data_IF_094924307963
#
_entry.id   IF_094924307963
#
_cell.length_a   1.000
_cell.length_b   1.000
_cell.length_c   1.000
_cell.angle_alpha   90.00
_cell.angle_beta   90.00
_cell.angle_gamma   90.00
#
_symmetry.space_group_name_H-M   'P 1'
#
loop_
_entity.id
_entity.type
_entity.pdbx_description
1 polymer ?
#
# COMPACT_ATOMS: atom_id res chain seq x y z
N UNK A 1 -19.07 -13.99 8.77
CA UNK A 1 -19.45 -13.86 7.38
C UNK A 1 -18.80 -12.28 7.13
N UNK A 2 -17.50 -12.21 6.27
CA UNK A 2 -17.07 -11.10 5.94
C UNK A 2 -17.91 -10.36 4.96
N UNK A 3 -18.43 -9.22 5.35
CA UNK A 3 -19.02 -8.97 3.92
C UNK A 3 -18.23 -8.05 2.99
N UNK A 4 -18.25 -8.35 1.99
CA UNK A 4 -17.43 -8.28 0.83
C UNK A 4 -17.61 -6.85 0.91
N UNK A 5 -16.03 -6.34 1.85
CA UNK A 5 -15.42 -4.96 1.50
C UNK A 5 -15.41 -4.91 0.21
N UNK A 6 -15.72 -4.35 -0.96
CA UNK A 6 -15.19 -4.28 -2.15
C UNK A 6 -14.37 -2.78 -2.14
N UNK A 7 -12.78 -2.97 -2.54
CA UNK A 7 -12.15 -2.21 -2.65
C UNK A 7 -12.27 -1.48 -4.01
N UNK A 8 -12.72 0.01 -3.73
CA UNK A 8 -12.82 1.16 -4.91
C UNK A 8 -11.41 1.30 -6.06
N UNK A 9 -11.72 0.89 -7.01
CA UNK A 9 -10.84 1.17 -7.90
C UNK A 9 -10.72 2.91 -8.75
N UNK A 10 -9.77 3.75 -8.20
CA UNK A 10 -9.75 4.83 -8.63
C UNK A 10 -9.34 5.18 -10.25
N UNK A 11 -8.62 4.57 -10.67
CA UNK A 11 -7.56 4.43 -11.61
C UNK A 11 -7.45 3.01 -12.41
N UNK A 12 -7.68 3.30 -13.43
CA UNK A 12 -6.68 1.26 -13.98
C UNK A 12 -6.62 2.17 -15.51
N UNK A 13 -5.32 1.57 -16.38
CA UNK A 13 -4.99 1.41 -17.56
C UNK A 13 -4.55 0.23 -18.16
N UNK A 14 -3.86 0.24 -19.10
CA UNK A 14 -3.21 -1.20 -19.48
C UNK A 14 -1.80 -1.39 -18.63
N UNK A 15 -1.14 -0.39 -17.57
CA UNK A 15 -0.10 -0.24 -17.25
C UNK A 15 -0.47 -0.64 -15.71
N UNK A 16 -1.10 0.46 -14.97
CA UNK A 16 -1.29 1.09 -13.56
C UNK A 16 -2.54 0.35 -13.13
N UNK A 17 -3.21 -0.06 -12.15
CA UNK A 17 -3.99 -0.09 -10.88
C UNK A 17 -3.95 0.69 -9.73
N UNK A 18 -4.92 1.92 -9.67
CA UNK A 18 -4.84 2.84 -8.31
C UNK A 18 -6.22 2.29 -7.68
N UNK A 19 -6.06 2.19 -6.35
CA UNK A 19 -7.26 1.44 -5.31
C UNK A 19 -6.99 2.01 -4.12
N UNK A 20 -7.91 2.22 -3.46
CA UNK A 20 -8.34 2.69 -2.24
C UNK A 20 -8.13 1.29 -0.98
N UNK A 21 -7.51 1.15 -1.00
CA UNK A 21 -7.05 0.20 0.62
C UNK A 21 -8.03 0.44 1.69
N UNK A 22 -8.88 -0.57 1.73
CA UNK A 22 -9.40 -0.42 3.53
C UNK A 22 -8.20 -0.78 4.74
N UNK A 23 -8.98 0.17 5.64
CA UNK A 23 -7.96 0.24 6.91
C UNK A 23 -8.43 -1.17 7.16
N UNK A 24 -7.38 -2.18 7.78
CA UNK A 24 -7.52 -3.26 8.46
C UNK A 24 -7.54 -4.73 7.60
N UNK A 25 -7.19 -4.27 6.38
CA UNK A 25 -7.00 -5.39 5.08
C UNK A 25 -5.33 -5.29 5.17
N UNK A 26 -4.82 -6.59 4.87
CA UNK A 26 -3.54 -6.45 4.31
C UNK A 26 -3.42 -6.26 3.16
N UNK A 27 -1.71 -5.85 2.51
CA UNK A 27 -1.65 -5.56 1.05
C UNK A 27 -1.51 -7.24 0.51
N UNK A 28 -0.50 -7.73 1.06
CA UNK A 28 -0.28 -9.23 0.63
C UNK A 28 -0.85 -10.25 2.28
N UNK A 29 -0.96 -11.32 1.24
CA UNK A 29 -1.49 -12.93 2.26
C UNK A 29 -0.08 -12.90 3.42
N UNK A 30 -1.14 -13.17 4.54
CA UNK A 30 -0.19 -12.90 5.85
C UNK A 30 -1.19 -14.50 6.59
N UNK A 31 -0.73 -15.22 7.96
CA UNK A 31 -0.73 -16.21 8.32
C UNK A 31 -2.18 -16.11 8.83
N UNK A 32 -2.64 -15.33 8.90
CA UNK A 32 -4.86 -14.99 9.43
C UNK A 32 -5.44 -15.55 7.97
N UNK A 33 -5.59 -15.74 7.52
CA UNK A 33 -6.35 -16.53 6.33
C UNK A 33 -7.25 -15.41 6.05
N UNK A 34 -6.91 -14.09 6.42
CA UNK A 34 -8.26 -12.64 5.80
C UNK A 34 -7.62 -12.60 4.40
N UNK A 35 -8.85 -12.35 3.53
CA UNK A 35 -8.60 -11.59 2.10
C UNK A 35 -7.45 -10.69 2.29
N UNK A 36 -6.58 -10.46 1.37
CA UNK A 36 -5.84 -9.52 1.31
C UNK A 36 -5.77 -8.67 -0.16
N UNK A 37 -5.07 -7.61 -0.30
CA UNK A 37 -5.37 -6.19 -1.55
C UNK A 37 -5.27 -7.27 -2.87
N UNK A 38 -3.93 -7.55 -2.90
CA UNK A 38 -3.75 -8.49 -4.14
C UNK A 38 -4.54 -9.10 -4.34
N UNK A 39 -4.73 -9.70 -3.34
CA UNK A 39 -5.92 -11.19 -4.06
C UNK A 39 -6.83 -10.81 -4.56
N UNK A 40 -7.17 -10.35 -3.93
CA UNK A 40 -8.82 -9.05 -4.26
C UNK A 40 -8.60 -8.70 -5.93
N UNK A 41 -7.58 -7.81 -6.13
CA UNK A 41 -7.33 -6.87 -7.42
C UNK A 41 -7.00 -8.16 -8.29
N UNK A 42 -5.88 -9.17 -8.19
CA UNK A 42 -5.97 -10.08 -9.10
C UNK A 42 -7.23 -10.91 -9.24
N UNK A 43 -8.40 -11.17 -8.56
CA UNK A 43 -9.53 -12.03 -9.23
C UNK A 43 -10.22 -10.84 -9.92
N UNK A 44 -10.25 -9.61 -9.66
CA UNK A 44 -11.01 -8.31 -10.17
C UNK A 44 -10.04 -8.35 -11.50
N UNK A 45 -9.21 -8.25 -11.86
CA UNK A 45 -8.58 -8.65 -13.26
C UNK A 45 -8.90 -10.15 -14.10
N UNK A 46 -8.40 -10.80 -13.52
CA UNK A 46 -9.05 -12.13 -13.99
C UNK A 46 -10.29 -12.17 -14.90
N UNK A 47 -11.56 -11.84 -14.17
CA UNK A 47 -12.44 -11.73 -14.30
C UNK A 47 -13.20 -10.74 -15.83
N UNK A 48 -12.33 -10.03 -15.46
CA UNK A 48 -12.51 -8.65 -16.64
C UNK A 48 -11.96 -9.22 -18.18
N UNK A 49 -10.30 -9.92 -17.59
CA UNK A 49 -9.85 -10.36 -18.94
C UNK A 49 -10.49 -11.37 -20.08
N UNK A 50 -10.17 -11.67 -20.96
CA UNK A 50 -10.44 -12.58 -21.76
C UNK A 50 -9.16 -13.41 -22.04
N UNK A 51 -9.46 -14.75 -21.46
CA UNK A 51 -8.35 -16.01 -21.29
C UNK A 51 -7.83 -16.39 -19.80
N UNK A 52 -7.80 -17.33 -20.23
CA UNK A 52 -7.29 -18.31 -18.96
C UNK A 52 -5.67 -18.42 -17.80
N UNK A 53 -4.97 -16.98 -18.60
CA UNK A 53 -4.08 -16.83 -17.63
C UNK A 53 -4.09 -16.16 -16.33
N UNK A 54 -3.16 -16.18 -15.65
CA UNK A 54 -3.10 -15.55 -14.39
C UNK A 54 -2.52 -13.94 -14.42
N UNK A 55 -3.42 -13.04 -14.37
CA UNK A 55 -2.85 -11.73 -14.33
C UNK A 55 -1.70 -11.19 -13.50
N UNK A 56 -1.07 -10.35 -14.29
CA UNK A 56 0.29 -9.68 -13.77
C UNK A 56 -0.41 -8.43 -12.82
N UNK A 57 0.14 -8.22 -11.62
CA UNK A 57 -0.04 -7.46 -10.79
C UNK A 57 1.34 -7.51 -9.25
N UNK A 58 1.76 -6.24 -9.32
CA UNK A 58 2.46 -6.34 -8.19
C UNK A 58 2.48 -5.23 -7.43
N UNK A 59 2.69 -4.70 -5.98
CA UNK A 59 2.62 -3.67 -5.47
C UNK A 59 3.85 -3.36 -5.29
N UNK A 60 4.36 -1.80 -5.31
CA UNK A 60 5.60 -1.23 -5.61
C UNK A 60 5.76 -0.57 -4.21
N UNK A 61 4.71 -0.35 -3.66
CA UNK A 61 4.49 0.10 -2.00
C UNK A 61 3.67 -0.34 -1.16
N UNK A 62 3.80 -0.28 -0.05
CA UNK A 62 3.05 -0.73 0.85
C UNK A 62 2.34 0.39 1.90
N UNK A 63 0.94 0.01 2.26
CA UNK A 63 0.32 0.28 3.49
C UNK A 63 0.49 -0.85 4.90
N UNK A 64 0.53 -0.41 5.82
CA UNK A 64 0.51 -1.41 7.09
C UNK A 64 -0.70 -1.54 6.88
N UNK A 65 -1.35 -2.84 7.36
CA UNK A 65 -2.73 -3.25 7.27
C UNK A 65 -3.51 -2.27 8.37
N UNK A 66 -3.40 -1.63 9.65
CA UNK A 66 -4.25 -0.79 10.46
C UNK A 66 -4.73 0.57 9.20
N UNK A 67 -3.99 0.88 8.61
CA UNK A 67 -3.40 2.17 7.59
C UNK A 67 -4.26 2.09 5.79
N UNK A 68 -5.50 2.65 6.14
CA UNK A 68 -6.30 2.81 4.77
C UNK A 68 -5.75 4.24 3.93
N UNK A 69 -6.06 3.74 2.42
CA UNK A 69 -5.49 5.15 1.40
C UNK A 69 -5.09 4.40 0.10
N UNK A 70 -4.51 5.47 -1.01
CA UNK A 70 -4.06 4.86 -2.10
C UNK A 70 -3.63 4.52 -2.26
N UNK A 71 -3.44 3.07 -3.40
CA UNK A 71 -2.02 2.60 -3.49
C UNK A 71 -2.52 2.20 -4.97
N UNK A 72 -0.91 2.51 -5.38
CA UNK A 72 -0.68 2.06 -6.93
C UNK A 72 0.01 0.73 -7.19
N UNK A 73 -0.57 -0.42 -7.87
CA UNK A 73 -0.36 -1.39 -8.52
C UNK A 73 0.53 -1.69 -10.41
N UNK A 74 1.09 -2.29 -10.36
CA UNK A 74 1.78 -2.18 -11.47
C UNK A 74 1.44 -3.56 -12.20
N UNK A 75 0.33 -3.52 -13.19
CA UNK A 75 0.24 -4.32 -13.74
C UNK A 75 0.64 -4.72 -15.21
N UNK A 76 2.33 -4.38 -15.51
CA UNK A 76 2.78 -5.21 -16.02
C UNK A 76 4.48 -4.86 -15.34
N UNK A 77 5.14 -5.72 -16.03
CA UNK A 77 7.09 -5.68 -15.42
C UNK A 77 7.44 -4.33 -15.89
N UNK A 78 7.42 -3.66 -16.88
CA UNK A 78 7.87 -2.43 -17.49
C UNK A 78 7.38 -1.42 -16.41
N UNK A 79 5.62 -1.21 -15.68
CA UNK A 79 5.67 -0.49 -15.02
C UNK A 79 6.12 -0.53 -13.58
N UNK A 80 6.39 -1.57 -13.33
CA UNK A 80 6.62 -1.98 -11.77
C UNK A 80 7.96 -1.51 -11.73
N UNK A 81 9.14 -1.90 -13.09
CA UNK A 81 10.21 -1.14 -12.70
C UNK A 81 10.47 0.25 -13.27
N UNK A 82 9.51 0.95 -13.83
CA UNK A 82 9.91 2.46 -13.58
C UNK A 82 9.50 2.94 -12.35
N UNK A 83 8.13 2.73 -11.44
CA UNK A 83 7.84 2.77 -10.38
C UNK A 83 8.60 2.84 -9.16
N UNK A 84 9.04 1.37 -9.26
CA UNK A 84 10.33 1.12 -8.53
C UNK A 84 11.89 1.84 -8.24
N UNK A 85 12.13 2.68 -9.73
CA UNK A 85 12.62 3.08 -9.58
C UNK A 85 12.76 4.87 -9.18
N UNK A 86 11.18 5.16 -9.31
CA UNK A 86 10.46 6.45 -9.28
C UNK A 86 10.63 7.04 -7.29
N UNK A 87 10.40 5.61 -6.99
CA UNK A 87 10.44 5.23 -5.13
C UNK A 87 12.00 5.33 -4.96
N UNK A 88 12.73 4.75 -5.44
CA UNK A 88 14.42 5.05 -5.20
C UNK A 88 14.80 5.91 -5.10
N UNK A 89 14.66 6.92 -5.97
CA UNK A 89 14.81 8.55 -6.47
C UNK A 89 14.01 9.28 -5.86
N UNK A 90 13.35 8.85 -4.78
CA UNK A 90 12.18 9.92 -4.29
C UNK A 90 11.42 11.00 -4.64
N UNK A 91 10.91 10.46 -5.96
CA UNK A 91 10.22 10.93 -7.08
C UNK A 91 8.69 10.54 -6.82
N UNK A 92 8.55 10.17 -6.16
CA UNK A 92 7.35 9.32 -5.66
C UNK A 92 6.69 9.75 -4.04
N UNK A 93 6.04 10.82 -4.37
CA UNK A 93 5.37 11.91 -3.41
C UNK A 93 4.01 10.92 -2.45
N UNK A 94 4.61 11.70 -1.54
CA UNK A 94 3.75 10.19 -0.20
C UNK A 94 2.79 11.54 0.51
N UNK A 95 1.26 11.62 0.96
CA UNK A 95 1.00 12.02 1.99
C UNK A 95 -0.03 11.48 2.75
N UNK A 96 0.07 12.02 3.82
CA UNK A 96 -0.82 10.94 5.02
C UNK A 96 -1.34 12.06 6.01
N UNK A 97 -3.04 11.25 6.48
CA UNK A 97 -3.26 12.44 7.62
C UNK A 97 -3.05 11.13 8.82
N UNK A 98 -2.90 11.67 9.84
CA UNK A 98 -3.09 11.35 11.03
C UNK A 98 -3.60 11.67 12.43
N UNK A 99 -4.45 11.13 13.03
CA UNK A 99 -5.09 11.81 14.29
C UNK A 99 -4.50 11.76 15.27
N UNK A 100 -3.68 12.99 15.82
CA UNK A 100 -2.71 12.87 17.30
C UNK A 100 -3.56 13.48 18.25
N UNK A 101 -3.12 13.09 19.34
CA UNK A 101 -3.24 13.82 21.07
C UNK A 101 -2.57 15.19 21.21
N UNK A 102 -3.28 15.96 21.59
CA UNK A 102 -2.64 16.56 21.96
C UNK A 102 -2.87 17.73 20.64
N UNK A 103 -2.35 19.35 20.24
CA UNK A 103 -2.14 20.25 20.13
C UNK A 103 -0.75 20.59 19.39
N UNK A 104 -0.19 20.73 17.71
CA UNK A 104 1.21 20.94 17.80
C UNK A 104 1.66 22.43 18.01
N UNK A 105 2.46 22.70 18.32
CA UNK A 105 3.02 23.70 18.84
C UNK A 105 3.10 24.84 17.14
N UNK A 106 3.09 24.76 16.47
CA UNK A 106 3.41 25.09 14.68
C UNK A 106 2.20 24.13 13.86
N UNK A 107 1.65 25.34 13.19
CA UNK A 107 0.99 24.72 11.76
C UNK A 107 1.92 23.53 10.77
N UNK A 108 3.21 24.04 10.49
CA UNK A 108 3.63 22.51 9.96
C UNK A 108 5.04 22.75 11.11
N UNK A 109 6.02 22.09 10.39
CA UNK A 109 6.94 21.51 10.58
C UNK A 109 7.58 20.19 10.19
N UNK A 110 9.19 20.25 10.58
CA UNK A 110 10.07 18.60 10.33
C UNK A 110 10.00 17.94 11.37
N UNK A 111 9.62 16.82 11.59
CA UNK A 111 10.60 15.64 12.56
C UNK A 111 11.74 15.23 11.57
N UNK A 112 12.90 15.16 12.52
CA UNK A 112 13.76 14.45 11.99
C UNK A 112 14.41 13.66 13.12
N UNK A 113 14.54 12.23 12.96
CA UNK A 113 14.73 11.37 13.93
C UNK A 113 15.30 10.05 13.66
N UNK A 114 16.47 10.00 14.36
CA UNK A 114 16.79 8.44 13.81
C UNK A 114 16.11 7.30 14.35
N UNK A 115 15.30 6.55 13.68
CA UNK A 115 14.50 5.36 13.81
C UNK A 115 14.99 3.67 14.11
N UNK A 116 14.68 2.94 14.92
CA UNK A 116 15.22 1.38 15.11
C UNK A 116 14.29 1.32 15.22
N UNK A 117 14.33 0.25 14.30
CA UNK A 117 13.12 -0.94 14.15
C UNK A 117 13.54 -2.20 15.25
N UNK A 118 12.89 -2.79 16.11
CA UNK A 118 12.99 -4.44 16.50
C UNK A 118 12.43 -5.31 15.42
N UNK A 119 12.62 -6.15 14.86
CA UNK A 119 11.98 -7.06 14.25
C UNK A 119 11.37 -8.07 15.32
N UNK A 120 11.64 -8.47 16.42
CA UNK A 120 10.99 -9.58 17.02
C UNK A 120 9.74 -9.07 17.49
N UNK A 121 9.83 -7.55 18.47
CA UNK A 121 8.70 -7.48 18.84
C UNK A 121 7.77 -6.45 17.83
N UNK A 122 8.55 -6.27 16.20
CA UNK A 122 7.88 -5.71 15.72
C UNK A 122 7.71 -4.02 16.01
N UNK A 123 8.08 -3.71 16.76
CA UNK A 123 8.31 -1.45 17.16
C UNK A 123 8.99 -0.91 16.68
N UNK A 124 9.21 0.06 16.56
CA UNK A 124 9.80 0.92 16.35
C UNK A 124 10.19 2.18 17.42
N UNK A 125 11.09 2.13 17.36
CA UNK A 125 11.91 3.12 18.62
C UNK A 125 12.79 4.74 17.80
N UNK A 126 12.84 5.95 18.45
CA UNK A 126 13.24 6.88 18.61
C UNK A 126 14.90 6.64 18.72
N UNK A 127 16.06 6.62 18.30
CA UNK A 127 17.05 6.20 19.14
C UNK A 127 18.00 7.95 18.86
N UNK A 128 18.87 7.67 20.08
CA UNK A 128 20.15 9.03 19.89
C UNK A 128 20.62 8.90 18.37
N UNK A 129 20.74 10.24 17.92
CA UNK A 129 22.01 10.03 16.61
C UNK A 129 23.22 9.32 17.11
#
# INVERSE_FOLDING_TARGET
>A
MLGKKKIPIVFEDDSLLVCEKPAGMPVQSDTSGNVDVETYLKHYLFEKQEGDGEPYLTAVHRLDRPVGGLMVFAKTKEAAAKLSRQIQNHEFEKCYQAVVCGALPEEFGTFEDMLLRDGKTNTTKVVPA
#
